data_IF_442794286750
#
_entry.id   IF_442794286750
#
_cell.length_a   1.000
_cell.length_b   1.000
_cell.length_c   1.000
_cell.angle_alpha   90.00
_cell.angle_beta   90.00
_cell.angle_gamma   90.00
#
_symmetry.space_group_name_H-M   'P 1'
#
loop_
_entity.id
_entity.type
_entity.pdbx_description
1 polymer ?
#
# COMPACT_ATOMS: atom_id res chain seq x y z
N UNK A 1 -3.59 -20.36 -8.82
CA UNK A 1 -4.42 -20.12 -8.02
C UNK A 1 -4.11 -18.52 -7.52
N UNK A 2 -4.99 -17.88 -7.63
CA UNK A 2 -5.34 -16.20 -7.08
C UNK A 2 -4.95 -16.38 -5.08
N UNK A 3 -4.12 -15.78 -4.92
CA UNK A 3 -4.12 -15.43 -3.37
C UNK A 3 -4.78 -14.35 -3.07
N UNK A 4 -6.27 -14.23 -1.94
CA UNK A 4 -7.12 -13.51 -1.94
C UNK A 4 -6.28 -12.30 -0.86
N UNK A 5 -5.91 -11.02 -1.36
CA UNK A 5 -5.65 -9.83 -0.48
C UNK A 5 -6.89 -8.73 0.44
N UNK A 6 -6.71 -8.61 1.49
CA UNK A 6 -7.60 -7.74 2.43
C UNK A 6 -7.05 -6.91 2.89
N UNK A 7 -6.91 -5.26 2.78
CA UNK A 7 -6.70 -4.20 3.35
C UNK A 7 -7.28 -3.82 4.53
N UNK A 8 -6.37 -4.54 5.73
CA UNK A 8 -6.72 -4.69 6.88
C UNK A 8 -6.92 -3.06 7.74
N UNK A 9 -5.78 -2.34 7.16
CA UNK A 9 -5.80 -0.85 7.64
C UNK A 9 -4.45 0.26 6.94
N UNK A 10 -4.55 1.13 7.41
CA UNK A 10 -3.31 2.49 6.90
C UNK A 10 -2.97 2.71 8.11
N UNK A 11 -2.07 2.38 8.15
CA UNK A 11 -0.82 2.80 9.53
C UNK A 11 -0.61 4.46 9.28
N UNK A 12 0.75 4.96 10.32
CA UNK A 12 0.90 6.34 10.36
C UNK A 12 1.53 6.62 8.91
N UNK A 13 1.39 7.97 8.83
CA UNK A 13 1.89 8.89 7.31
C UNK A 13 3.17 9.95 7.94
N UNK A 14 4.11 9.74 7.44
CA UNK A 14 4.88 10.71 7.61
C UNK A 14 4.83 12.01 7.55
N UNK A 15 5.21 12.71 8.26
CA UNK A 15 5.07 14.17 8.57
C UNK A 15 5.51 14.57 7.22
N UNK A 16 7.07 14.26 7.20
CA UNK A 16 7.72 15.16 5.96
C UNK A 16 7.99 14.31 5.09
N UNK A 17 8.75 14.53 2.92
CA UNK A 17 8.65 13.70 2.77
C UNK A 17 9.97 12.62 3.17
N UNK A 18 10.32 11.13 3.00
CA UNK A 18 11.43 10.69 3.09
C UNK A 18 11.98 9.66 2.62
N UNK A 19 10.99 9.63 1.29
CA UNK A 19 11.35 8.41 0.23
C UNK A 19 11.96 8.85 -1.28
N UNK A 20 12.71 8.97 -1.38
CA UNK A 20 13.61 9.53 -2.90
C UNK A 20 13.32 8.25 -3.65
N UNK A 21 12.19 8.30 -4.57
CA UNK A 21 11.80 7.79 -5.81
C UNK A 21 11.16 8.05 -7.56
N UNK A 22 11.90 8.28 -8.37
CA UNK A 22 11.53 8.30 -9.68
C UNK A 22 12.16 10.19 -9.42
N UNK A 23 13.25 10.42 -9.12
CA UNK A 23 13.58 11.44 -8.88
C UNK A 23 13.02 12.31 -7.78
N UNK A 24 11.95 12.10 -7.22
CA UNK A 24 11.28 12.73 -6.36
C UNK A 24 11.18 12.52 -4.94
N UNK A 25 11.17 13.60 -3.91
CA UNK A 25 11.03 12.97 -2.67
C UNK A 25 9.55 12.98 -2.05
N UNK A 26 9.03 11.87 -1.63
CA UNK A 26 7.81 11.73 -1.38
C UNK A 26 7.15 10.66 0.16
N UNK A 27 5.89 11.12 0.75
CA UNK A 27 6.03 10.94 2.32
C UNK A 27 6.04 9.36 2.44
N UNK A 28 5.90 8.73 3.01
CA UNK A 28 5.69 7.16 2.81
C UNK A 28 4.49 6.56 4.64
N UNK A 29 3.92 5.67 4.20
CA UNK A 29 2.68 5.50 4.62
C UNK A 29 3.15 3.82 5.11
N UNK A 30 2.37 3.28 6.43
CA UNK A 30 2.52 2.13 7.25
C UNK A 30 1.04 1.70 5.87
N UNK A 31 1.04 0.12 5.85
CA UNK A 31 -0.34 -0.28 5.13
C UNK A 31 -0.04 -1.97 5.79
N UNK A 32 -1.29 -2.28 6.11
CA UNK A 32 -1.54 -3.53 7.21
C UNK A 32 -2.19 -4.32 5.70
N UNK A 33 -1.92 -5.53 5.32
CA UNK A 33 -2.86 -6.79 4.27
C UNK A 33 -2.28 -7.62 4.62
N UNK A 34 -3.76 -8.55 5.06
CA UNK A 34 -3.89 -10.01 4.90
C UNK A 34 -3.59 -10.78 3.87
N UNK A 35 -3.01 -11.86 3.44
CA UNK A 35 -2.91 -12.88 2.71
C UNK A 35 -3.92 -14.44 2.82
N UNK A 36 -5.15 -14.18 2.61
CA UNK A 36 -6.09 -15.52 2.76
C UNK A 36 -5.27 -16.45 2.11
N UNK A 37 -4.93 -17.77 2.45
CA UNK A 37 -4.64 -18.62 2.61
C UNK A 37 -5.51 -19.97 2.50
N UNK A 38 -5.83 -20.52 1.43
CA UNK A 38 -7.05 -21.76 1.02
C UNK A 38 -6.61 -22.97 2.48
N UNK A 39 -6.02 -23.29 2.61
CA UNK A 39 -4.98 -23.89 3.93
C UNK A 39 -3.56 -23.35 4.72
N UNK A 40 -4.02 -22.91 6.21
CA UNK A 40 -3.11 -22.53 6.99
C UNK A 40 -3.19 -21.31 7.46
N UNK A 41 -2.40 -20.77 8.06
CA UNK A 41 -2.63 -19.33 8.61
C UNK A 41 -2.60 -18.19 7.43
N UNK A 42 -3.94 -17.36 7.88
CA UNK A 42 -2.95 -16.05 7.34
C UNK A 42 -1.85 -15.07 6.95
N UNK A 43 -1.04 -14.75 5.97
CA UNK A 43 -0.04 -14.03 6.20
C UNK A 43 -0.59 -12.46 6.66
N UNK A 44 0.07 -11.83 7.43
CA UNK A 44 0.40 -10.57 7.52
C UNK A 44 1.13 -9.77 7.16
N UNK A 45 0.90 -8.91 6.60
CA UNK A 45 2.43 -7.78 5.78
C UNK A 45 2.18 -6.64 6.38
N UNK A 46 3.00 -6.52 6.99
CA UNK A 46 3.06 -4.56 7.00
C UNK A 46 4.17 -4.01 6.52
N UNK A 47 3.76 -3.15 5.23
CA UNK A 47 4.58 -2.70 4.38
C UNK A 47 4.93 -1.29 4.33
N UNK A 48 5.90 -0.59 4.24
CA UNK A 48 5.85 0.59 4.03
C UNK A 48 5.62 1.43 2.37
N UNK A 49 4.93 2.36 2.32
CA UNK A 49 4.31 2.41 0.83
C UNK A 49 4.94 3.84 0.73
N UNK A 50 5.41 4.48 -0.43
CA UNK A 50 5.45 5.99 -0.90
C UNK A 50 3.94 6.33 -1.27
N UNK A 51 3.66 7.54 -0.79
CA UNK A 51 2.58 8.11 -1.15
C UNK A 51 2.48 9.57 -1.62
N UNK A 52 1.85 9.03 -3.35
CA UNK A 52 1.65 9.75 -4.36
C UNK A 52 0.55 10.63 -4.41
N UNK A 53 0.10 12.04 -5.28
CA UNK A 53 -0.27 13.04 -4.88
C UNK A 53 -0.75 13.18 -6.44
N UNK A 54 -2.56 13.49 -6.86
CA UNK A 54 -2.95 14.09 -8.05
C UNK A 54 -3.83 14.72 -7.57
N UNK A 55 -4.87 14.90 -9.04
CA UNK A 55 -5.79 15.88 -8.91
C UNK A 55 -6.90 15.18 -7.74
N UNK A 56 -6.78 14.33 -7.76
CA UNK A 56 -7.62 13.34 -6.08
C UNK A 56 -7.51 13.32 -4.90
N UNK A 57 -6.03 13.33 -4.48
CA UNK A 57 -5.28 13.96 -3.59
C UNK A 57 -4.20 12.88 -3.06
N UNK A 58 -4.06 12.78 -2.17
CA UNK A 58 -2.95 11.56 -1.64
C UNK A 58 -3.20 10.26 -1.84
N UNK A 59 -2.45 9.57 -2.77
CA UNK A 59 -2.91 8.17 -2.76
C UNK A 59 -1.85 6.99 -2.61
N UNK A 60 -2.28 5.91 -2.47
CA UNK A 60 -0.95 4.61 -2.41
C UNK A 60 -1.39 4.07 -3.81
N UNK A 61 -0.12 3.34 -4.39
CA UNK A 61 -0.10 2.40 -5.86
C UNK A 61 0.39 1.21 -5.54
N UNK A 62 -0.77 0.35 -5.95
CA UNK A 62 -0.23 -0.90 -5.99
C UNK A 62 -0.32 -1.67 -7.15
N UNK A 63 0.01 -0.86 -8.35
CA UNK A 63 -0.19 -1.35 -9.72
C UNK A 63 0.78 -1.94 -10.29
N UNK A 64 2.34 -1.61 -9.18
CA UNK A 64 3.65 -2.10 -9.61
C UNK A 64 4.29 -3.26 -8.28
N UNK A 65 3.14 -3.78 -7.28
CA UNK A 65 3.09 -4.70 -6.79
C UNK A 65 2.67 -5.98 -7.11
N UNK A 66 2.72 -7.17 -6.15
CA UNK A 66 2.25 -8.58 -6.31
C UNK A 66 0.72 -8.44 -5.49
N UNK A 67 0.01 -7.30 -5.49
CA UNK A 67 -1.05 -6.73 -4.62
C UNK A 67 -2.08 -6.32 -5.36
N UNK A 68 -1.27 -6.04 -6.67
CA UNK A 68 -2.29 -5.30 -8.00
C UNK A 68 -3.73 -5.54 -8.23
N UNK A 69 -4.00 -7.14 -8.37
CA UNK A 69 -5.18 -7.70 -8.98
C UNK A 69 -6.24 -7.16 -7.99
N UNK A 70 -5.67 -6.61 -6.43
CA UNK A 70 -6.89 -6.06 -5.29
C UNK A 70 -7.34 -5.04 -5.22
N UNK A 71 -6.37 -4.10 -5.33
CA UNK A 71 -6.15 -2.90 -5.18
C UNK A 71 -5.87 -1.75 -5.89
N UNK A 72 -4.92 -1.94 -7.17
CA UNK A 72 -4.97 -1.05 -8.01
C UNK A 72 -4.66 0.51 -7.13
N UNK A 73 -4.65 2.02 -7.37
CA UNK A 73 -4.88 2.95 -6.74
C UNK A 73 -5.55 3.23 -5.45
N UNK A 74 -5.30 3.36 -4.06
CA UNK A 74 -6.06 3.73 -2.54
C UNK A 74 -5.61 4.83 -2.66
N UNK A 75 -6.73 5.73 -2.17
CA UNK A 75 -6.64 6.99 -1.69
C UNK A 75 -6.84 6.92 -0.46
N UNK A 76 -6.46 7.88 0.32
CA UNK A 76 -6.06 7.97 1.53
C UNK A 76 -7.12 9.26 2.10
N UNK A 77 -8.29 9.33 1.69
CA UNK A 77 -9.73 10.74 2.24
C UNK A 77 -9.23 10.38 3.61
#
# INVERSE_FOLDING_TARGET
>A
MKNNYTLLGIGAKSEKPNILSHGCMHKSVGVKIEETRQEGTPLIYNICMTVWIDENGEYIDFTNTRFKESYGKVYLN
#
